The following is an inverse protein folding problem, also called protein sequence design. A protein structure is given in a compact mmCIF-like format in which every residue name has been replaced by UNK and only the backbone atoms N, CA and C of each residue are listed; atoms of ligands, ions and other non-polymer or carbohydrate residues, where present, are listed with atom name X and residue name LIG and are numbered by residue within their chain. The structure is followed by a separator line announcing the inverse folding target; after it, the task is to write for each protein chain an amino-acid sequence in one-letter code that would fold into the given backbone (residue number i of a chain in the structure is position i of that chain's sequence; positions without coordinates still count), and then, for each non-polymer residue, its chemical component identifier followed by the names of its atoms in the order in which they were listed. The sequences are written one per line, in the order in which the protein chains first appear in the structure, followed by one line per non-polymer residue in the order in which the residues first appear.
data_IF_826077873264
#
_entry.id   IF_826077873264
#
_cell.length_a   1.000
_cell.length_b   1.000
_cell.length_c   1.000
_cell.angle_alpha   90.00
_cell.angle_beta   90.00
_cell.angle_gamma   90.00
#
_symmetry.space_group_name_H-M   'P 1'
#
loop_
_entity.id
_entity.type
_entity.pdbx_description
1 polymer ?
#
# COMPACT_ATOMS: atom_id res chain seq x y z
N UNK A 1 12.79 -3.69 -0.35
CA UNK A 1 12.36 -3.60 -1.32
C UNK A 1 11.08 -1.86 -1.50
N UNK A 2 11.57 -1.57 -2.24
CA UNK A 2 10.78 -0.23 -2.75
C UNK A 2 8.88 -0.44 -2.68
N UNK A 3 8.30 0.61 -2.10
CA UNK A 3 7.00 0.28 -1.59
C UNK A 3 5.79 0.04 -2.97
N UNK A 4 6.28 0.70 -4.47
CA UNK A 4 5.93 0.37 -5.22
C UNK A 4 5.38 -0.66 -5.99
N UNK A 5 7.21 -2.05 -5.42
CA UNK A 5 7.09 -3.00 -6.32
C UNK A 5 6.50 -4.06 -5.19
N UNK A 6 5.88 -3.84 -3.69
CA UNK A 6 6.13 -4.35 -2.62
C UNK A 6 4.74 -5.09 -2.93
N UNK A 7 4.38 -6.31 -2.49
CA UNK A 7 3.35 -7.39 -2.45
C UNK A 7 2.78 -7.39 -0.79
N UNK A 8 1.97 -7.11 -0.84
CA UNK A 8 1.63 -6.77 0.72
C UNK A 8 0.57 -8.17 1.31
N UNK A 9 1.80 -9.18 2.16
CA UNK A 9 0.89 -10.03 2.88
C UNK A 9 -0.68 -9.80 3.00
N UNK A 10 -1.37 -10.91 3.10
CA UNK A 10 -2.94 -11.25 3.74
C UNK A 10 -2.66 -10.77 5.00
N UNK A 11 -2.02 -11.30 5.62
CA UNK A 11 -1.60 -11.31 7.32
C UNK A 11 -0.71 -10.48 7.70
N UNK A 12 -0.39 -9.07 7.28
CA UNK A 12 0.77 -9.00 7.21
C UNK A 12 0.66 -8.21 8.92
N UNK A 13 1.35 -7.63 9.07
CA UNK A 13 2.12 -6.98 10.87
C UNK A 13 2.93 -5.95 10.49
N UNK A 14 2.84 -4.92 9.91
CA UNK A 14 3.83 -3.71 10.27
C UNK A 14 4.41 -3.75 11.45
N UNK A 15 5.80 -3.34 11.44
CA UNK A 15 6.23 -2.90 12.27
C UNK A 15 7.02 -1.38 12.43
N UNK A 16 6.76 -0.27 12.75
CA UNK A 16 7.54 0.76 12.41
C UNK A 16 7.96 1.54 13.32
N UNK A 17 9.29 1.94 13.23
CA UNK A 17 10.13 2.42 13.99
C UNK A 17 9.61 3.57 15.26
N UNK A 18 10.75 3.98 15.75
CA UNK A 18 10.51 5.13 17.10
C UNK A 18 10.78 6.47 15.66
N UNK A 19 10.11 7.21 16.22
CA UNK A 19 10.80 8.42 15.28
C UNK A 19 12.52 9.14 15.37
N UNK A 20 12.71 9.05 16.69
CA UNK A 20 14.41 9.48 17.04
C UNK A 20 15.54 8.32 16.76
N UNK A 21 14.85 7.14 16.80
CA UNK A 21 15.99 6.06 17.01
C UNK A 21 15.96 4.68 15.76
N UNK A 22 14.41 4.77 15.42
CA UNK A 22 13.66 4.18 13.99
C UNK A 22 13.98 2.31 14.99
N UNK A 23 13.51 1.70 14.15
CA UNK A 23 14.02 0.22 14.54
C UNK A 23 15.39 -0.18 15.11
N UNK A 24 15.33 -1.01 15.86
CA UNK A 24 16.41 -1.97 16.38
C UNK A 24 16.75 -2.55 15.80
N UNK A 25 18.14 -3.18 15.64
CA UNK A 25 18.61 -3.97 14.69
C UNK A 25 18.28 -5.32 14.42
N UNK A 26 17.73 -5.96 15.94
CA UNK A 26 17.59 -7.06 15.99
C UNK A 26 15.64 -7.60 15.54
N UNK A 27 15.22 -6.29 15.39
CA UNK A 27 13.48 -6.39 15.15
C UNK A 27 13.52 -6.44 13.57
N UNK A 28 15.17 -5.65 12.92
CA UNK A 28 14.83 -5.73 11.42
C UNK A 28 15.11 -6.87 10.79
N UNK A 29 16.17 -7.11 11.80
CA UNK A 29 16.80 -8.65 11.15
C UNK A 29 15.59 -10.17 11.91
N UNK A 30 14.91 -9.73 12.52
CA UNK A 30 13.53 -11.05 12.82
C UNK A 30 12.18 -10.60 11.78
N UNK A 31 12.31 -9.71 11.17
CA UNK A 31 11.13 -9.00 10.17
C UNK A 31 11.72 -10.06 8.54
N UNK A 32 10.25 -10.43 8.19
CA UNK A 32 10.53 -11.45 7.01
C UNK A 32 10.43 -10.36 5.79
N UNK A 33 10.79 -9.31 5.98
CA UNK A 33 9.90 -8.25 4.59
C UNK A 33 10.32 -7.33 5.32
N UNK A 34 11.65 -6.66 4.75
CA UNK A 34 11.89 -5.10 4.56
C UNK A 34 11.15 -4.04 3.40
N UNK A 35 10.60 -3.09 4.00
CA UNK A 35 9.51 -2.13 2.76
C UNK A 35 10.27 -0.88 3.05
N UNK A 36 10.48 -0.12 1.74
CA UNK A 36 11.11 0.84 2.50
C UNK A 36 10.10 2.27 0.82
N UNK A 37 9.69 3.54 1.84
CA UNK A 37 9.23 4.45 0.80
C UNK A 37 10.82 5.00 -0.24
N UNK A 38 10.26 5.15 -1.34
CA UNK A 38 10.70 6.04 -1.83
C UNK A 38 11.55 7.79 -1.25
N UNK A 39 12.41 7.99 -1.68
CA UNK A 39 13.54 9.18 -1.09
C UNK A 39 13.46 9.63 -2.53
N UNK A 40 13.73 11.27 -2.56
CA UNK A 40 14.22 11.57 -3.88
C UNK A 40 15.40 12.20 -3.69
N UNK A 41 16.10 12.02 -4.26
CA UNK A 41 17.63 12.02 -5.11
C UNK A 41 17.70 13.42 -3.92
N UNK A 42 19.01 13.07 -3.19
CA UNK A 42 19.52 14.30 -2.31
C UNK A 42 18.90 14.49 -0.87
N UNK A 43 17.81 13.94 -0.19
CA UNK A 43 16.61 13.59 0.63
C UNK A 43 17.44 12.98 1.32
N UNK A 44 18.27 12.82 2.88
CA UNK A 44 18.58 12.03 3.86
C UNK A 44 17.57 12.04 5.03
N UNK A 45 16.84 12.94 4.78
CA UNK A 45 16.01 12.99 6.11
C UNK A 45 14.76 12.04 6.07
N UNK A 46 14.45 11.06 6.83
CA UNK A 46 13.13 10.22 7.12
C UNK A 46 11.73 10.79 6.55
N UNK A 47 10.51 10.07 6.59
CA UNK A 47 9.21 10.61 6.61
C UNK A 47 9.16 10.86 8.26
N UNK A 48 7.75 11.50 8.31
CA UNK A 48 7.30 10.88 9.89
C UNK A 48 6.57 9.44 9.71
N UNK A 49 6.85 8.99 11.20
CA UNK A 49 6.48 7.42 11.11
C UNK A 49 4.82 7.37 10.87
N UNK A 50 3.88 8.66 11.54
CA UNK A 50 2.47 8.30 11.35
C UNK A 50 2.20 8.45 9.44
N UNK A 51 3.27 9.43 8.93
CA UNK A 51 3.36 9.40 7.52
C UNK A 51 3.52 8.50 6.38
N UNK A 52 4.64 7.52 7.00
CA UNK A 52 4.80 6.39 6.46
C UNK A 52 3.99 4.99 6.76
N UNK A 53 3.23 4.93 8.27
CA UNK A 53 2.25 4.18 8.18
C UNK A 53 0.82 3.89 7.29
N UNK A 54 0.57 5.72 7.22
CA UNK A 54 -0.46 5.95 5.94
C UNK A 54 0.08 5.44 4.38
N UNK A 55 0.77 5.75 3.92
CA UNK A 55 0.92 5.64 2.98
C UNK A 55 1.52 4.09 3.11
N UNK A 56 1.89 2.99 3.39
CA UNK A 56 1.93 1.56 3.71
C UNK A 56 0.49 1.08 3.22
N UNK A 57 -0.44 1.31 4.54
CA UNK A 57 -1.59 1.06 4.42
C UNK A 57 -2.80 1.44 2.88
N UNK A 58 -2.34 2.88 2.93
CA UNK A 58 -3.21 3.43 1.56
C UNK A 58 -2.64 2.55 0.45
N UNK A 59 -1.59 1.93 0.20
CA UNK A 59 -0.62 1.33 -0.85
C UNK A 59 -1.52 -0.53 -0.72
N UNK A 60 -1.31 -0.86 0.29
CA UNK A 60 -1.97 -1.81 0.64
C UNK A 60 -3.17 -2.12 0.57
N UNK A 61 -4.26 -1.33 0.70
CA UNK A 61 -5.98 -0.93 0.30
C UNK A 61 -5.73 -0.77 -1.25
N UNK A 62 -5.34 -0.16 -2.08
CA UNK A 62 -5.25 0.25 -3.56
C UNK A 62 -4.78 -0.99 -4.01
N UNK A 63 -3.83 -1.76 -3.65
CA UNK A 63 -3.14 -3.64 -4.75
C UNK A 63 -4.19 -4.21 -3.77
N UNK A 64 -5.22 -4.29 -2.74
CA UNK A 64 -6.39 -5.06 -2.70
C UNK A 64 -7.34 -4.84 -3.41
N UNK A 65 -7.72 -3.59 -3.91
CA UNK A 65 -8.31 -3.35 -4.71
C UNK A 65 -8.63 -3.50 -6.02
N UNK A 66 -7.10 -3.16 -6.47
CA UNK A 66 -7.05 -3.57 -7.85
C UNK A 66 -6.72 -5.17 -7.72
N UNK A 67 -6.37 -6.23 -7.22
CA UNK A 67 -6.25 -7.18 -7.00
C UNK A 67 -7.89 -8.18 -6.98
N UNK A 68 -8.67 -7.41 -6.90
CA UNK A 68 -10.68 -8.29 -6.64
C UNK A 68 -10.32 -8.38 -5.12
N UNK A 69 -9.12 -8.30 -4.39
CA UNK A 69 -8.87 -8.99 -2.97
C UNK A 69 -9.92 -8.12 -1.81
N UNK A 70 -10.85 -7.21 -1.97
CA UNK A 70 -11.01 -6.20 -1.12
C UNK A 70 -12.62 -6.85 -0.94
N UNK A 71 -12.64 -7.46 -0.15
CA UNK A 71 -13.70 -8.11 0.42
C UNK A 71 -14.21 -6.92 1.55
N UNK A 72 -15.17 -6.30 1.06
CA UNK A 72 -16.59 -5.67 2.00
C UNK A 72 -16.67 -5.58 3.25
N UNK A 73 -16.22 -4.85 4.63
CA UNK A 73 -16.46 -5.33 5.22
C UNK A 73 -17.66 -5.66 5.69
N UNK A 74 -18.49 -6.45 5.89
CA UNK A 74 -19.50 -7.59 6.07
C UNK A 74 -20.38 -6.59 7.35
N UNK A 75 -21.24 -5.93 7.22
CA UNK A 75 -23.08 -5.53 7.71
C UNK A 75 -22.40 -5.56 8.84
N UNK A 76 -21.84 -5.80 9.78
CA UNK A 76 -21.47 -5.20 11.32
C UNK A 76 -21.04 -3.42 10.67
N UNK A 77 -20.12 -3.08 9.54
CA UNK A 77 -19.77 -2.50 9.41
C UNK A 77 -20.09 -1.32 8.01
N UNK A 78 -21.40 -1.02 8.47
CA UNK A 78 -21.73 0.20 7.85
C UNK A 78 -22.33 0.44 6.21
N UNK A 79 -23.41 0.11 6.07
CA UNK A 79 -24.55 0.83 4.98
C UNK A 79 -23.98 1.51 3.81
N UNK A 80 -22.96 1.78 2.99
CA UNK A 80 -22.79 2.60 1.92
C UNK A 80 -22.06 1.92 0.62
N UNK A 81 -22.17 0.62 0.57
CA UNK A 81 -21.46 -0.23 -0.64
C UNK A 81 -22.27 0.10 -1.76
N UNK A 82 -22.65 0.84 -2.71
CA UNK A 82 -23.90 1.11 -3.66
C UNK A 82 -22.72 1.28 -5.01
N UNK A 83 -21.86 1.95 -4.61
CA UNK A 83 -20.55 2.13 -5.20
C UNK A 83 -19.62 1.73 -6.25
N UNK A 84 -19.56 0.30 -5.55
CA UNK A 84 -18.72 -0.76 -5.84
C UNK A 84 -18.71 -1.30 -7.86
N UNK A 85 -19.83 -0.98 -8.06
CA UNK A 85 -19.86 -1.76 -8.83
C UNK A 85 -19.60 -0.90 -10.62
N UNK A 86 -19.90 0.14 -10.17
CA UNK A 86 -19.13 1.11 -11.50
C UNK A 86 -17.41 1.78 -11.40
N UNK A 87 -16.94 1.13 -10.46
CA UNK A 87 -15.63 1.18 -10.55
C UNK A 87 -14.53 0.25 -10.90
N UNK A 88 -15.15 -0.66 -11.97
CA UNK A 88 -14.48 -1.73 -12.14
C UNK A 88 -14.30 -1.53 -13.84
N UNK A 89 -15.46 -0.64 -14.30
CA UNK A 89 -15.61 -1.19 -15.78
C UNK A 89 -14.36 0.20 -16.44
N UNK A 90 -14.47 1.45 -15.73
CA UNK A 90 -13.67 2.29 -15.86
C UNK A 90 -11.99 2.16 -16.14
N UNK A 91 -11.85 1.47 -15.00
CA UNK A 91 -10.18 0.87 -14.79
C UNK A 91 -9.71 -0.02 -15.67
N UNK A 92 -10.67 -0.67 -16.39
CA UNK A 92 -10.25 -2.18 -18.02
C UNK A 92 -10.20 -0.46 -18.82
N UNK A 93 -11.03 0.19 -19.12
CA UNK A 93 -10.90 0.46 -20.05
C UNK A 93 -9.54 1.36 -20.34
N UNK A 94 -9.08 2.18 -18.89
CA UNK A 94 -7.91 3.07 -18.50
C UNK A 94 -6.91 2.53 -18.99
N UNK A 95 -6.52 1.31 -18.72
CA UNK A 95 -6.02 0.48 -19.18
C UNK A 95 -5.14 -0.47 -20.60
N UNK A 96 -6.53 -0.61 -21.34
CA UNK A 96 -6.62 -0.78 -22.49
C UNK A 96 -6.27 0.33 -23.17
N UNK A 97 -6.58 1.79 -23.26
CA UNK A 97 -6.04 3.27 -23.59
C UNK A 97 -4.64 3.39 -23.54
N UNK A 98 -3.96 3.22 -22.19
CA UNK A 98 -2.68 3.78 -21.93
C UNK A 98 -1.46 2.49 -23.07
N UNK A 99 -2.18 0.73 -23.18
CA UNK A 99 -1.02 0.27 -23.54
C UNK A 99 -1.43 0.82 -25.43
N UNK A 100 -2.50 1.25 -25.81
CA UNK A 100 -2.82 1.43 -27.30
C UNK A 100 -1.98 2.40 -27.83
N UNK A 101 -1.50 3.80 -26.84
CA UNK A 101 -1.01 4.67 -27.23
C UNK A 101 0.99 4.69 -27.10
N UNK A 102 1.39 3.53 -26.83
CA UNK A 102 2.53 3.26 -26.92
C UNK A 102 3.67 1.82 -28.15
N UNK A 103 2.31 1.64 -28.50
CA UNK A 103 2.47 0.60 -30.17
C UNK A 103 2.56 1.41 -31.00
#
# INVERSE_FOLDING_TARGET
TPLQHFAHPPRAVYVLGSEDNGLNRPIVEACQCHVALPKWFGRSASYNVAMAGTLVMYDRMIKQLWAGDAKAPSDGDVADAVDDAERADLLFAAAEAAEAEEA
#
